data_IF_198884325839
#
_entry.id   IF_198884325839
#
_cell.length_a   1.000
_cell.length_b   1.000
_cell.length_c   1.000
_cell.angle_alpha   90.00
_cell.angle_beta   90.00
_cell.angle_gamma   90.00
#
_symmetry.space_group_name_H-M   'P 1'
#
loop_
_entity.id
_entity.type
_entity.pdbx_description
1 polymer ?
#
# COMPACT_ATOMS: atom_id res chain seq x y z
N UNK A 1 64.41 -11.52 -61.22
CA UNK A 1 63.80 -10.48 -60.61
C UNK A 1 62.51 -11.36 -59.49
N UNK A 2 63.02 -11.72 -58.21
CA UNK A 2 62.14 -12.45 -57.17
C UNK A 2 61.52 -11.21 -56.43
N UNK A 3 59.91 -10.83 -56.98
CA UNK A 3 59.21 -10.38 -56.30
C UNK A 3 58.62 -10.96 -55.43
N UNK A 4 59.60 -10.26 -53.65
CA UNK A 4 58.91 -11.11 -52.60
C UNK A 4 57.56 -10.82 -52.02
N UNK A 5 57.14 -11.83 -51.88
CA UNK A 5 55.83 -11.63 -51.51
C UNK A 5 56.03 -11.55 -50.17
N UNK A 6 55.35 -10.18 -49.38
CA UNK A 6 55.78 -9.87 -47.77
C UNK A 6 54.27 -10.38 -47.27
N UNK A 7 54.13 -11.84 -46.35
CA UNK A 7 53.54 -12.00 -45.98
C UNK A 7 52.49 -10.96 -44.66
N UNK A 8 51.84 -10.48 -45.17
CA UNK A 8 51.60 -9.65 -43.71
C UNK A 8 50.50 -10.42 -42.80
N UNK A 9 50.65 -10.61 -41.62
CA UNK A 9 50.29 -10.61 -40.53
C UNK A 9 48.53 -10.52 -40.55
N UNK A 10 47.54 -11.34 -40.27
CA UNK A 10 45.61 -11.07 -40.17
C UNK A 10 45.63 -9.49 -39.37
N UNK A 11 46.74 -9.93 -38.16
CA UNK A 11 46.76 -8.62 -37.24
C UNK A 11 47.07 -7.43 -38.02
N UNK A 12 47.90 -7.15 -38.49
CA UNK A 12 48.65 -6.20 -39.17
C UNK A 12 47.90 -5.69 -40.40
N UNK A 13 46.99 -6.60 -41.02
CA UNK A 13 46.13 -6.10 -42.28
C UNK A 13 44.99 -5.70 -41.65
N UNK A 14 44.44 -6.01 -40.49
CA UNK A 14 43.16 -5.86 -39.49
C UNK A 14 43.47 -4.21 -38.62
N UNK A 15 44.72 -4.11 -38.32
CA UNK A 15 44.91 -2.73 -37.85
C UNK A 15 45.53 -1.67 -38.97
N UNK A 16 45.92 -1.91 -39.78
CA UNK A 16 46.03 -1.27 -41.46
C UNK A 16 44.34 -0.57 -41.37
N UNK A 17 43.57 -1.68 -41.65
CA UNK A 17 41.82 -1.58 -42.58
C UNK A 17 41.30 -0.91 -41.14
N UNK A 18 41.88 -1.30 -39.87
CA UNK A 18 41.04 -0.17 -38.78
C UNK A 18 41.06 1.42 -38.41
N UNK A 19 42.87 1.17 -39.03
CA UNK A 19 43.12 2.97 -39.14
C UNK A 19 42.16 3.79 -40.01
N UNK A 20 42.41 3.02 -41.66
CA UNK A 20 42.32 3.37 -43.06
C UNK A 20 39.94 3.44 -42.97
N UNK A 21 39.54 2.40 -41.81
CA UNK A 21 38.19 2.50 -42.17
C UNK A 21 37.39 2.82 -40.33
N UNK A 22 38.64 4.24 -39.56
CA UNK A 22 38.02 4.18 -38.28
C UNK A 22 36.61 4.65 -38.03
N UNK A 23 35.72 5.16 -38.70
CA UNK A 23 34.63 5.75 -38.76
C UNK A 23 33.65 4.04 -38.24
N UNK A 24 33.92 2.62 -39.13
CA UNK A 24 33.47 1.33 -39.47
C UNK A 24 34.12 1.13 -38.35
N UNK A 25 34.92 1.17 -37.78
CA UNK A 25 35.64 0.40 -36.37
C UNK A 25 34.94 1.01 -35.27
N UNK A 26 34.94 2.22 -35.22
CA UNK A 26 33.96 3.15 -33.97
C UNK A 26 32.98 2.33 -33.88
N UNK A 27 31.84 2.18 -35.24
CA UNK A 27 30.76 1.61 -34.86
C UNK A 27 30.51 0.36 -34.18
N UNK A 28 31.43 -0.64 -35.20
CA UNK A 28 31.67 -1.83 -34.37
C UNK A 28 32.29 -2.05 -32.69
N UNK A 29 32.84 -1.16 -32.61
CA UNK A 29 33.27 -0.71 -30.62
C UNK A 29 31.98 -0.55 -29.84
N UNK A 30 31.33 0.64 -30.66
CA UNK A 30 30.11 1.20 -30.16
C UNK A 30 29.02 0.23 -30.44
N UNK A 31 28.47 -0.67 -30.53
CA UNK A 31 27.44 -1.89 -31.06
C UNK A 31 27.95 -2.80 -30.00
N UNK A 32 29.35 -3.21 -29.71
CA UNK A 32 29.89 -4.07 -28.65
C UNK A 32 29.44 -3.43 -27.30
N UNK A 33 29.20 -1.69 -27.00
CA UNK A 33 29.72 -1.64 -25.58
C UNK A 33 27.81 -1.45 -25.39
N UNK A 34 27.26 -1.22 -26.30
CA UNK A 34 25.68 -1.08 -26.32
C UNK A 34 25.39 -2.34 -25.67
N UNK A 35 25.92 -3.81 -26.79
CA UNK A 35 25.22 -4.78 -26.36
C UNK A 35 25.67 -5.56 -24.80
N UNK A 36 26.82 -4.96 -24.82
CA UNK A 36 27.32 -5.11 -23.14
C UNK A 36 26.43 -4.86 -21.93
N UNK A 37 26.44 -3.39 -22.13
CA UNK A 37 25.49 -2.65 -21.33
C UNK A 37 24.07 -2.88 -21.08
N UNK A 38 23.26 -3.05 -22.78
CA UNK A 38 22.14 -3.41 -22.87
C UNK A 38 21.63 -4.98 -21.68
N UNK A 39 23.13 -5.93 -22.34
CA UNK A 39 22.77 -6.96 -21.39
C UNK A 39 22.56 -7.10 -19.83
N UNK A 40 23.70 -6.34 -19.38
CA UNK A 40 24.12 -6.22 -18.14
C UNK A 40 22.12 -5.53 -16.85
N UNK A 41 21.90 -4.93 -17.66
CA UNK A 41 20.76 -3.98 -17.15
C UNK A 41 19.51 -4.62 -16.71
N UNK A 42 19.06 -5.85 -17.72
CA UNK A 42 17.79 -6.71 -17.53
C UNK A 42 17.81 -7.67 -16.02
N UNK A 43 18.73 -8.26 -15.56
CA UNK A 43 18.59 -8.69 -13.98
C UNK A 43 18.47 -7.69 -12.94
N UNK A 44 18.62 -6.51 -13.33
CA UNK A 44 18.35 -5.80 -11.93
C UNK A 44 17.33 -4.96 -12.39
N UNK A 45 16.66 -4.94 -13.34
CA UNK A 45 15.27 -4.47 -13.90
C UNK A 45 14.64 -5.04 -13.56
N UNK A 46 14.85 -6.33 -13.30
CA UNK A 46 14.01 -7.68 -12.59
C UNK A 46 13.69 -7.57 -11.49
N UNK A 47 14.95 -7.36 -10.82
CA UNK A 47 14.95 -7.20 -9.23
C UNK A 47 14.05 -6.32 -8.86
N UNK A 48 14.16 -5.47 -9.17
CA UNK A 48 13.89 -3.43 -9.31
C UNK A 48 11.94 -3.45 -9.26
N UNK A 49 11.52 -4.28 -10.46
CA UNK A 49 10.21 -4.93 -10.40
C UNK A 49 9.76 -5.72 -9.30
N UNK A 50 10.71 -6.49 -9.05
CA UNK A 50 10.17 -7.63 -8.11
C UNK A 50 10.03 -7.36 -6.93
N UNK A 51 10.95 -6.22 -6.07
CA UNK A 51 10.94 -5.32 -5.28
C UNK A 51 9.69 -4.30 -5.01
N UNK A 52 9.36 -3.80 -6.18
CA UNK A 52 8.10 -2.49 -6.27
C UNK A 52 6.87 -3.80 -6.47
N UNK A 53 7.04 -5.03 -6.80
CA UNK A 53 5.76 -5.93 -6.47
C UNK A 53 5.33 -6.46 -5.23
N UNK A 54 6.29 -6.95 -4.84
CA UNK A 54 6.27 -7.29 -3.29
C UNK A 54 5.77 -5.87 -2.56
N UNK A 55 6.46 -5.18 -2.88
CA UNK A 55 6.21 -3.74 -1.76
C UNK A 55 4.62 -3.33 -1.77
N UNK A 56 4.06 -3.50 -3.11
CA UNK A 56 2.62 -3.32 -3.05
C UNK A 56 1.54 -4.46 -2.60
N UNK A 57 1.85 -5.50 -3.06
CA UNK A 57 1.60 -6.91 -2.18
C UNK A 57 1.55 -6.76 -0.74
N UNK A 58 2.76 -6.10 -0.04
CA UNK A 58 2.79 -6.28 1.51
C UNK A 58 1.80 -4.60 1.77
N UNK A 59 1.73 -3.66 1.30
CA UNK A 59 0.97 -2.46 1.47
C UNK A 59 -0.64 -2.99 1.13
N UNK A 60 -0.95 -3.83 -0.20
CA UNK A 60 -2.37 -4.40 -0.14
C UNK A 60 -2.27 -5.10 1.43
N UNK A 61 -2.10 -6.06 1.58
CA UNK A 61 -2.17 -6.91 2.85
C UNK A 61 -2.18 -6.38 4.48
N UNK A 62 -1.48 -5.44 4.54
CA UNK A 62 -1.81 -4.03 5.54
C UNK A 62 -3.07 -3.08 5.62
N UNK A 63 -3.65 -3.00 4.40
CA UNK A 63 -4.61 -2.12 4.07
C UNK A 63 -5.92 -3.31 4.62
N UNK A 64 -5.64 -4.61 4.09
CA UNK A 64 -6.56 -5.72 4.24
C UNK A 64 -6.98 -6.04 5.59
N UNK A 65 -5.50 -5.99 6.36
CA UNK A 65 -5.63 -6.68 7.70
C UNK A 65 -6.49 -5.24 8.65
N UNK A 66 -6.33 -4.01 8.46
CA UNK A 66 -6.83 -2.60 9.02
C UNK A 66 -7.77 -2.80 8.46
N UNK A 67 -8.27 -2.98 7.63
CA UNK A 67 -9.98 -3.00 7.36
C UNK A 67 -10.79 -3.68 8.05
N UNK A 68 -10.18 -5.16 8.54
CA UNK A 68 -10.68 -6.49 9.17
C UNK A 68 -10.55 -6.12 10.11
N UNK A 69 -10.06 -5.31 10.81
CA UNK A 69 -9.98 -4.77 12.56
C UNK A 69 -10.91 -3.70 12.74
N UNK A 70 -10.97 -2.77 11.47
CA UNK A 70 -12.09 -1.45 11.80
C UNK A 70 -13.79 -2.46 11.20
N UNK A 71 -13.95 -3.66 10.98
CA UNK A 71 -15.08 -3.95 11.13
C UNK A 71 -15.33 -4.65 11.96
N UNK A 72 -14.51 -5.67 12.44
CA UNK A 72 -14.95 -5.88 13.87
C UNK A 72 -14.78 -5.05 14.91
N UNK A 73 -14.45 -4.00 15.26
CA UNK A 73 -14.28 -2.59 16.11
C UNK A 73 -16.04 -2.33 15.89
N UNK A 74 -16.66 -1.94 14.54
CA UNK A 74 -17.63 -1.19 14.09
C UNK A 74 -18.65 -2.26 14.90
N UNK A 75 -18.52 -3.61 14.76
CA UNK A 75 -19.51 -4.61 15.07
C UNK A 75 -19.65 -4.66 16.63
N UNK A 76 -18.00 -4.66 16.85
CA UNK A 76 -18.54 -4.72 18.94
C UNK A 76 -18.88 -3.42 19.65
N UNK A 77 -18.88 -2.63 18.91
CA UNK A 77 -19.19 -0.87 18.79
C UNK A 77 -20.82 -1.08 19.23
N UNK A 78 -21.03 -1.46 17.69
CA UNK A 78 -23.31 -1.96 17.46
C UNK A 78 -23.01 -2.72 18.94
N UNK A 79 -22.67 -4.08 18.98
CA UNK A 79 -23.22 -4.45 20.23
C UNK A 79 -23.47 -4.36 21.54
N UNK A 80 -22.23 -2.84 21.68
CA UNK A 80 -22.02 -2.62 23.10
C UNK A 80 -23.34 -1.62 23.22
N UNK A 81 -23.15 -0.76 22.28
CA UNK A 81 -24.27 0.17 21.81
C UNK A 81 -25.47 -0.62 22.10
N UNK A 82 -26.28 -1.44 21.94
CA UNK A 82 -27.59 -2.30 21.83
C UNK A 82 -27.68 -2.55 22.80
N UNK A 83 -26.54 -3.20 23.47
CA UNK A 83 -26.60 -3.80 24.90
C UNK A 83 -26.58 -2.16 25.97
N UNK A 84 -25.92 -1.59 25.96
CA UNK A 84 -26.32 -0.56 27.10
C UNK A 84 -27.31 0.01 26.58
N UNK A 85 -28.22 0.33 25.76
CA UNK A 85 -29.43 0.89 25.39
C UNK A 85 -30.59 -0.08 26.31
N UNK A 86 -30.15 -1.21 25.68
CA UNK A 86 -31.02 -2.45 26.30
C UNK A 86 -31.32 -2.15 27.99
N UNK A 87 -30.05 -2.30 28.31
CA UNK A 87 -29.99 -1.98 30.06
C UNK A 87 -30.81 -0.77 30.44
N UNK A 88 -30.25 0.47 30.01
CA UNK A 88 -30.66 1.58 29.92
C UNK A 88 -32.59 1.48 30.06
N UNK A 89 -33.26 0.82 28.52
CA UNK A 89 -34.48 0.78 28.89
C UNK A 89 -34.69 -0.55 29.52
N UNK A 90 -34.19 -1.24 30.26
CA UNK A 90 -34.65 -2.42 31.60
C UNK A 90 -34.67 -1.05 32.64
N UNK A 91 -33.54 -0.91 32.80
CA UNK A 91 -33.24 0.49 34.28
C UNK A 91 -34.25 1.50 34.60
N UNK A 92 -34.81 1.72 32.89
CA UNK A 92 -35.88 3.04 33.05
C UNK A 92 -37.77 2.31 32.82
N UNK A 93 -37.83 1.41 32.11
CA UNK A 93 -38.83 0.77 32.35
C UNK A 93 -39.12 0.37 33.19
N UNK A 94 -38.39 0.04 34.61
CA UNK A 94 -38.52 0.20 36.24
C UNK A 94 -38.58 1.33 36.73
N UNK A 95 -38.51 2.58 35.74
CA UNK A 95 -38.98 3.75 36.45
C UNK A 95 -39.72 4.81 36.48
N UNK A 96 -40.21 4.47 35.35
CA UNK A 96 -42.26 5.32 34.94
C UNK A 96 -42.26 5.43 33.61
N UNK A 97 -43.70 4.45 33.33
CA UNK A 97 -44.29 5.12 31.95
C UNK A 97 -44.95 6.34 31.67
N UNK A 98 -43.94 7.01 32.39
CA UNK A 98 -44.22 9.12 31.70
C UNK A 98 -42.80 9.17 30.88
N UNK A 99 -41.27 8.83 30.62
CA UNK A 99 -40.11 9.09 30.41
C UNK A 99 -40.44 8.56 28.34
N UNK A 100 -41.43 7.79 27.86
CA UNK A 100 -41.02 7.30 27.02
C UNK A 100 -40.57 7.77 25.50
N UNK A 101 -41.58 9.39 25.39
CA UNK A 101 -41.76 9.80 23.85
C UNK A 101 -40.02 10.75 23.92
N UNK A 102 -39.71 11.70 25.08
CA UNK A 102 -39.03 12.64 24.95
C UNK A 102 -37.01 12.40 24.67
N UNK A 103 -36.98 10.85 25.81
CA UNK A 103 -35.90 10.32 25.79
C UNK A 103 -36.14 9.24 24.41
N UNK A 104 -36.99 8.67 24.18
CA UNK A 104 -36.71 7.66 22.42
C UNK A 104 -36.03 8.97 21.42
N UNK A 105 -36.68 10.27 21.65
CA UNK A 105 -36.59 11.04 20.31
C UNK A 105 -35.23 11.65 20.98
N UNK A 106 -34.32 11.78 22.04
CA UNK A 106 -33.53 12.23 22.06
C UNK A 106 -31.83 11.09 22.23
N UNK A 107 -32.63 9.78 22.41
CA UNK A 107 -31.49 8.77 22.13
C UNK A 107 -31.21 8.54 20.53
N UNK A 108 -32.44 8.60 19.79
CA UNK A 108 -32.47 8.50 18.43
C UNK A 108 -31.60 9.61 17.96
N UNK A 109 -31.47 10.62 18.09
CA UNK A 109 -30.80 11.86 18.12
C UNK A 109 -29.17 11.72 18.23
N UNK A 110 -28.93 11.55 19.36
CA UNK A 110 -27.31 10.67 19.50
C UNK A 110 -26.80 9.72 18.62
N UNK A 111 -27.87 8.90 18.36
CA UNK A 111 -27.49 7.49 18.08
C UNK A 111 -26.97 8.16 16.57
N UNK A 112 -28.09 8.95 15.60
CA UNK A 112 -28.08 9.81 14.64
C UNK A 112 -26.62 10.01 14.31
N UNK A 113 -26.27 11.08 15.40
CA UNK A 113 -24.85 11.72 15.71
C UNK A 113 -23.85 10.78 15.63
N UNK A 114 -24.21 9.32 16.23
CA UNK A 114 -23.08 8.36 16.16
C UNK A 114 -22.53 7.52 15.11
N UNK A 115 -23.81 7.32 14.11
CA UNK A 115 -23.45 7.18 12.98
C UNK A 115 -22.55 7.76 11.72
N UNK A 116 -22.39 9.24 12.18
CA UNK A 116 -21.35 10.08 11.50
C UNK A 116 -20.41 10.81 12.09
N UNK A 117 -19.33 10.03 13.36
CA UNK A 117 -18.40 10.88 14.18
C UNK A 117 -18.02 9.64 15.35
N UNK A 118 -17.64 8.44 14.90
CA UNK A 118 -17.39 7.26 16.05
C UNK A 118 -16.45 7.37 17.34
N UNK A 119 -15.54 8.15 16.65
CA UNK A 119 -14.38 8.20 17.65
C UNK A 119 -14.30 9.34 19.07
N UNK A 120 -15.90 10.31 18.97
CA UNK A 120 -15.86 11.32 19.98
C UNK A 120 -16.71 10.50 20.68
N UNK A 121 -17.44 9.81 20.93
CA UNK A 121 -18.41 9.56 21.29
C UNK A 121 -18.70 8.81 22.97
N UNK A 122 -18.08 8.06 22.72
CA UNK A 122 -17.65 7.66 23.95
C UNK A 122 -17.28 8.70 25.17
N UNK A 123 -16.60 9.24 24.92
CA UNK A 123 -16.33 10.77 25.78
C UNK A 123 -17.68 11.25 26.21
N UNK A 124 -18.78 11.62 24.98
CA UNK A 124 -19.34 12.25 25.03
C UNK A 124 -20.54 11.42 25.91
N UNK A 125 -20.24 10.27 25.68
CA UNK A 125 -21.94 9.51 26.57
C UNK A 125 -21.24 9.45 28.03
N UNK A 126 -20.75 9.16 28.23
CA UNK A 126 -19.49 9.09 29.74
C UNK A 126 -19.94 10.19 30.55
N UNK A 127 -20.03 11.06 29.92
CA UNK A 127 -19.94 12.70 30.26
C UNK A 127 -21.45 13.11 30.50
N UNK A 128 -22.04 12.58 29.74
CA UNK A 128 -23.78 12.99 29.68
C UNK A 128 -24.60 11.93 30.37
N UNK A 129 -23.98 10.95 30.52
CA UNK A 129 -25.03 9.59 30.81
C UNK A 129 -24.37 9.17 32.54
N UNK A 130 -23.35 9.89 32.64
CA UNK A 130 -21.97 9.52 33.94
C UNK A 130 -22.14 8.11 34.31
N UNK A 131 -21.78 7.03 33.32
CA UNK A 131 -21.47 5.74 32.50
C UNK A 131 -19.78 5.61 32.93
N UNK A 132 -19.25 4.60 33.64
CA UNK A 132 -17.40 4.48 33.53
C UNK A 132 -17.45 3.08 32.76
N UNK A 133 -16.78 3.27 31.29
CA UNK A 133 -16.42 1.79 30.53
C UNK A 133 -15.80 1.85 31.22
N UNK A 134 -15.23 0.50 32.16
CA UNK A 134 -14.02 -0.23 32.44
C UNK A 134 -13.43 -0.70 31.27
N UNK A 135 -12.61 -0.79 30.74
CA UNK A 135 -11.53 -1.15 30.17
C UNK A 135 -11.51 -2.88 29.83
#
# INVERSE_FOLDING_TARGET
METRQVMMSKLEFIWLWAKKNWKVSALIVWTLIVWIVSRGNSKVALEVLNAKKKSYEDQIKALEEQQAIKIKKIEQLDLNYRLTLGKIDEKYNLKEEQLSRKNKKKVKEIARIAKEQPDEIDKKLENLFGFTNAN
#
